data_IF_206004523267
#
_entry.id   IF_206004523267
#
_cell.length_a   1.000
_cell.length_b   1.000
_cell.length_c   1.000
_cell.angle_alpha   90.00
_cell.angle_beta   90.00
_cell.angle_gamma   90.00
#
_symmetry.space_group_name_H-M   'P 1'
#
loop_
_entity.id
_entity.type
_entity.pdbx_description
1 polymer ?
#
# COMPACT_ATOMS: atom_id res chain seq x y z
N UNK A 1 12.54 -8.24 -9.58
CA UNK A 1 13.16 -6.72 -10.51
C UNK A 1 12.24 -6.38 -11.69
N UNK A 2 11.99 -7.37 -12.59
CA UNK A 2 11.76 -6.50 -13.55
C UNK A 2 10.35 -5.78 -13.36
N UNK A 3 9.01 -5.77 -12.82
CA UNK A 3 8.25 -4.79 -12.88
C UNK A 3 8.42 -3.78 -12.04
N UNK A 4 9.19 -3.82 -10.80
CA UNK A 4 9.79 -2.81 -10.62
C UNK A 4 11.58 -2.28 -10.32
N UNK A 5 11.74 -1.49 -10.83
CA UNK A 5 13.02 -0.68 -10.75
C UNK A 5 13.19 0.33 -10.13
N UNK A 6 13.37 0.35 -9.04
CA UNK A 6 13.62 1.53 -7.67
C UNK A 6 14.47 1.94 -8.12
N UNK A 7 14.82 3.30 -8.24
CA UNK A 7 15.67 4.25 -8.32
C UNK A 7 16.85 4.43 -7.43
N UNK A 8 16.26 4.05 -6.05
CA UNK A 8 16.41 4.36 -4.72
C UNK A 8 16.09 2.72 -3.81
N UNK A 9 16.92 2.71 -2.55
CA UNK A 9 16.10 1.90 -1.76
C UNK A 9 16.22 2.74 -0.44
N UNK A 10 14.81 3.11 0.29
CA UNK A 10 15.13 3.51 1.52
C UNK A 10 16.25 3.41 2.63
N UNK A 11 16.75 4.16 3.24
CA UNK A 11 17.40 3.49 4.44
C UNK A 11 16.98 2.47 5.02
N UNK A 12 16.70 1.75 5.04
CA UNK A 12 15.95 0.31 5.99
C UNK A 12 16.89 0.09 7.53
N UNK A 13 16.88 0.72 8.61
CA UNK A 13 17.61 0.82 9.46
C UNK A 13 16.81 0.06 10.51
N UNK A 14 15.52 -0.83 10.20
CA UNK A 14 15.28 -1.78 10.91
C UNK A 14 16.41 -2.84 10.52
N UNK A 15 16.63 -3.60 11.60
CA UNK A 15 17.16 -5.26 11.80
C UNK A 15 16.29 -5.93 11.36
N UNK A 16 15.22 -6.13 11.58
CA UNK A 16 13.96 -7.38 11.17
C UNK A 16 13.14 -7.16 9.90
N UNK A 17 13.80 -6.17 8.80
CA UNK A 17 14.01 -6.15 7.89
C UNK A 17 14.62 -7.42 6.99
N UNK A 18 13.77 -8.55 6.16
CA UNK A 18 14.82 -9.35 4.99
C UNK A 18 14.24 -9.16 3.88
N UNK A 19 15.46 -8.94 3.14
CA UNK A 19 14.77 -8.68 1.36
C UNK A 19 15.33 -9.65 0.70
N UNK A 20 14.45 -10.16 -0.46
CA UNK A 20 14.95 -11.31 -1.38
C UNK A 20 14.36 -10.54 -2.69
N UNK A 21 15.42 -10.09 -3.65
CA UNK A 21 15.53 -9.54 -4.80
C UNK A 21 15.60 -10.84 -5.84
N UNK A 22 14.27 -10.89 -7.12
CA UNK A 22 13.98 -11.30 -7.37
C UNK A 22 14.72 -11.27 -8.81
N UNK A 23 15.28 -12.24 -9.49
CA UNK A 23 16.13 -11.39 -11.01
C UNK A 23 15.60 -12.46 -11.66
N UNK A 24 14.80 -12.02 -12.88
CA UNK A 24 14.37 -12.88 -14.20
C UNK A 24 15.75 -13.43 -14.87
N UNK A 25 15.70 -14.27 -15.62
CA UNK A 25 16.62 -14.54 -16.26
C UNK A 25 17.31 -13.88 -17.48
N UNK A 26 16.46 -13.33 -18.43
CA UNK A 26 16.42 -11.94 -19.45
C UNK A 26 17.17 -10.51 -18.32
N UNK A 27 17.26 -10.45 -17.08
CA UNK A 27 18.27 -9.56 -16.55
C UNK A 27 19.04 -9.68 -16.09
N UNK A 28 20.00 -8.86 -16.70
CA UNK A 28 21.33 -8.96 -16.54
C UNK A 28 22.11 -7.32 -15.89
N UNK A 29 21.50 -6.69 -15.97
CA UNK A 29 21.80 -5.18 -15.09
C UNK A 29 20.59 -5.15 -13.89
N UNK A 30 21.14 -4.53 -12.69
CA UNK A 30 20.97 -3.71 -11.94
C UNK A 30 21.44 -2.10 -11.68
N UNK A 31 20.74 -1.35 -11.10
CA UNK A 31 20.98 -0.18 -10.78
C UNK A 31 22.33 -0.22 -9.73
N UNK A 32 23.11 0.40 -10.43
CA UNK A 32 24.15 0.47 -9.27
C UNK A 32 23.52 0.93 -7.64
N UNK A 33 22.96 2.06 -7.67
CA UNK A 33 22.60 2.63 -6.31
C UNK A 33 21.45 1.59 -5.46
N UNK A 34 20.93 0.71 -6.41
CA UNK A 34 20.10 -0.40 -5.49
C UNK A 34 20.90 -1.15 -5.03
N UNK A 35 21.89 -1.94 -5.97
CA UNK A 35 23.10 -2.82 -5.48
C UNK A 35 23.84 -2.38 -4.58
N UNK A 36 24.56 -1.25 -4.61
CA UNK A 36 25.01 -0.91 -3.15
C UNK A 36 24.05 -0.73 -1.99
N UNK A 37 23.32 0.05 -2.26
CA UNK A 37 22.14 -0.15 -0.44
C UNK A 37 21.40 -1.25 -0.62
N UNK A 38 21.68 -2.71 -1.14
CA UNK A 38 21.61 -3.87 -0.82
C UNK A 38 22.70 -4.36 0.05
N UNK A 39 23.52 -3.97 -0.72
CA UNK A 39 25.36 -4.62 0.16
C UNK A 39 25.47 -3.66 1.42
N UNK A 40 24.83 -2.71 1.82
CA UNK A 40 24.46 -2.08 2.87
C UNK A 40 24.12 -2.99 3.97
N UNK A 41 23.14 -3.61 3.22
CA UNK A 41 21.71 -4.45 4.25
C UNK A 41 22.23 -5.44 4.48
N UNK A 42 23.59 -5.75 4.14
CA UNK A 42 24.05 -7.21 4.28
C UNK A 42 23.98 -8.26 4.37
N UNK A 43 23.88 -9.49 5.05
CA UNK A 43 23.05 -10.68 4.84
C UNK A 43 21.45 -10.96 5.09
N UNK A 44 21.03 -9.35 5.61
CA UNK A 44 19.52 -9.46 5.00
C UNK A 44 19.23 -9.01 3.86
N UNK A 45 20.00 -8.97 2.77
CA UNK A 45 19.63 -8.64 1.65
C UNK A 45 20.11 -9.80 0.26
N UNK A 46 19.52 -10.83 -0.43
CA UNK A 46 19.88 -11.65 -1.20
C UNK A 46 19.05 -11.55 -2.39
N UNK A 47 20.26 -11.88 -3.14
CA UNK A 47 19.58 -11.68 -4.75
C UNK A 47 19.44 -13.34 -5.17
N UNK A 48 17.94 -13.41 -5.89
CA UNK A 48 17.62 -14.60 -6.28
C UNK A 48 17.89 -14.61 -7.29
N UNK A 49 18.51 -15.07 -8.37
CA UNK A 49 18.81 -15.45 -9.74
C UNK A 49 17.88 -16.87 -10.61
N UNK A 50 16.61 -16.30 -11.32
CA UNK A 50 15.94 -17.28 -11.76
C UNK A 50 16.54 -17.27 -12.81
N UNK A 51 16.89 -19.17 -13.03
CA UNK A 51 16.86 -19.49 -14.54
C UNK A 51 15.95 -20.10 -15.15
N UNK A 52 14.43 -19.97 -15.05
CA UNK A 52 13.74 -20.59 -15.78
C UNK A 52 13.11 -19.36 -16.67
N UNK A 53 12.54 -19.84 -17.59
CA UNK A 53 11.96 -18.64 -18.58
C UNK A 53 10.38 -19.39 -18.57
N UNK A 54 9.73 -18.32 -19.16
CA UNK A 54 8.31 -18.24 -19.31
C UNK A 54 6.97 -17.82 -18.57
N UNK A 55 6.05 -17.58 -18.62
CA UNK A 55 5.38 -16.89 -17.96
C UNK A 55 4.78 -16.96 -16.86
N UNK A 56 4.77 -16.32 -15.63
CA UNK A 56 4.44 -16.34 -14.60
C UNK A 56 5.82 -17.19 -13.59
N UNK A 57 6.92 -16.93 -13.94
CA UNK A 57 8.05 -17.87 -13.61
C UNK A 57 8.70 -17.27 -12.65
N UNK A 58 8.60 -16.07 -12.55
CA UNK A 58 9.53 -14.83 -11.34
C UNK A 58 8.00 -15.22 -10.43
N UNK A 59 7.40 -15.56 -10.74
CA UNK A 59 5.80 -15.25 -9.51
C UNK A 59 5.65 -16.74 -8.74
N UNK A 60 5.91 -17.72 -9.44
CA UNK A 60 6.06 -18.79 -9.08
C UNK A 60 7.20 -19.29 -7.46
N UNK A 61 8.17 -18.32 -8.23
CA UNK A 61 9.39 -18.87 -7.64
C UNK A 61 8.87 -17.53 -5.95
N UNK A 62 8.58 -16.16 -6.43
CA UNK A 62 8.22 -15.55 -5.06
C UNK A 62 6.95 -16.39 -4.26
N UNK A 63 5.86 -16.97 -4.99
CA UNK A 63 4.84 -17.69 -4.00
C UNK A 63 6.30 -18.88 -3.14
N UNK A 64 7.15 -20.01 -3.95
CA UNK A 64 7.86 -21.05 -3.29
C UNK A 64 8.29 -19.96 -1.95
N UNK A 65 8.86 -18.70 -1.82
CA UNK A 65 10.04 -18.21 -1.22
C UNK A 65 8.85 -18.07 0.07
N UNK A 66 7.64 -17.34 -0.06
CA UNK A 66 7.09 -17.10 0.88
C UNK A 66 6.33 -18.19 1.85
N UNK A 67 6.25 -19.25 0.68
CA UNK A 67 5.44 -20.93 1.79
C UNK A 67 6.82 -20.84 2.39
N UNK A 68 7.84 -21.35 1.80
CA UNK A 68 8.90 -21.43 2.96
C UNK A 68 9.71 -20.86 3.57
N UNK A 69 9.57 -19.80 3.51
CA UNK A 69 9.98 -18.57 4.90
C UNK A 69 8.73 -18.97 5.96
N UNK A 70 6.99 -18.72 5.35
CA UNK A 70 6.41 -18.85 6.67
C UNK A 70 6.27 -19.88 7.11
N UNK A 71 6.79 -21.05 6.71
CA UNK A 71 6.84 -22.61 7.52
C UNK A 71 7.75 -22.48 8.20
N UNK A 72 9.25 -21.78 8.12
CA UNK A 72 10.19 -21.03 8.72
C UNK A 72 9.74 -20.59 10.39
N UNK A 73 9.02 -19.55 9.69
CA UNK A 73 8.51 -18.52 11.25
C UNK A 73 7.10 -18.13 10.23
N UNK A 74 6.20 -18.40 11.74
CA UNK A 74 4.51 -18.26 10.93
C UNK A 74 4.67 -16.74 11.50
N UNK A 75 5.00 -15.75 11.96
CA UNK A 75 4.92 -14.67 12.62
C UNK A 75 5.62 -13.71 11.79
N UNK A 76 6.15 -14.51 10.81
CA UNK A 76 6.71 -13.34 9.83
C UNK A 76 5.57 -12.62 9.09
N UNK A 77 5.82 -11.74 8.19
CA UNK A 77 4.79 -10.37 7.65
C UNK A 77 5.78 -10.46 6.34
N UNK A 78 4.75 -10.86 5.20
CA UNK A 78 5.69 -11.00 3.66
C UNK A 78 5.04 -9.54 3.02
N UNK A 79 5.94 -8.51 2.00
CA UNK A 79 5.54 -7.37 1.54
C UNK A 79 6.36 -7.86 -0.08
N UNK A 80 4.93 -7.76 -0.45
CA UNK A 80 5.91 -8.39 -2.24
C UNK A 80 5.41 -7.07 -2.64
N UNK A 81 6.79 -6.48 -3.24
CA UNK A 81 6.81 -4.99 -4.02
C UNK A 81 6.48 -5.32 -5.23
N UNK A 82 5.42 -5.00 -6.05
CA UNK A 82 5.39 -4.82 -7.48
C UNK A 82 3.57 -4.32 -7.67
N UNK A 83 3.97 -4.07 -9.09
CA UNK A 83 2.67 -3.24 -9.42
C UNK A 83 1.64 -4.07 -10.30
N UNK A 84 2.06 -5.61 -10.05
CA UNK A 84 1.42 -6.80 -11.32
C UNK A 84 -0.11 -7.02 -9.63
N UNK A 85 -1.18 -6.55 -10.31
CA UNK A 85 -1.98 -6.95 -9.55
C UNK A 85 -2.15 -8.90 -9.73
N UNK A 86 -1.73 -9.68 -10.54
CA UNK A 86 -1.30 -10.84 -10.95
C UNK A 86 -1.13 -11.66 -9.37
N UNK A 87 -0.66 -10.88 -8.26
CA UNK A 87 -0.42 -11.17 -6.84
C UNK A 87 -1.42 -11.46 -6.35
N UNK A 88 -2.85 -10.49 -6.34
CA UNK A 88 -4.14 -10.55 -5.44
C UNK A 88 -4.92 -11.80 -5.23
N UNK A 89 -4.69 -12.57 -5.88
CA UNK A 89 -5.22 -13.80 -5.88
C UNK A 89 -4.30 -15.37 -5.33
N UNK A 90 -2.95 -14.51 -5.09
CA UNK A 90 -2.37 -15.41 -3.73
C UNK A 90 -2.11 -14.84 -2.59
N UNK A 91 -2.13 -13.51 -2.46
CA UNK A 91 -2.33 -12.35 -1.18
C UNK A 91 -3.55 -12.87 -0.59
N UNK A 92 -4.62 -13.36 -1.23
CA UNK A 92 -5.82 -13.23 -0.35
C UNK A 92 -5.65 -14.93 0.03
N UNK A 93 -5.75 -15.75 -0.95
CA UNK A 93 -4.89 -17.52 -0.45
C UNK A 93 -4.14 -17.61 0.52
N UNK A 94 -2.97 -16.80 0.60
CA UNK A 94 -2.03 -16.43 1.88
C UNK A 94 -2.89 -16.27 3.30
N UNK A 95 -3.70 -15.13 3.11
CA UNK A 95 -4.14 -14.17 4.46
C UNK A 95 -5.10 -15.53 4.93
N UNK A 96 -6.03 -16.19 4.11
CA UNK A 96 -7.36 -17.36 4.53
C UNK A 96 -5.82 -18.72 5.06
N UNK A 97 -4.96 -18.84 4.84
CA UNK A 97 -4.25 -19.80 5.23
C UNK A 97 -3.17 -19.41 6.83
N UNK A 98 -4.05 -17.93 6.96
CA UNK A 98 -3.18 -17.07 8.16
C UNK A 98 -1.45 -16.77 7.87
N UNK A 99 -1.18 -16.70 6.72
CA UNK A 99 0.01 -16.07 6.51
C UNK A 99 -0.12 -14.36 6.03
N UNK A 100 0.55 -13.81 6.74
CA UNK A 100 0.05 -12.02 6.90
C UNK A 100 1.07 -12.08 5.49
N UNK A 101 0.83 -11.28 3.84
CA UNK A 101 1.03 -11.02 2.98
C UNK A 101 0.05 -9.48 2.64
N UNK A 102 0.99 -8.70 1.65
CA UNK A 102 0.57 -7.62 1.30
C UNK A 102 1.09 -7.12 0.00
N UNK A 103 0.50 -6.42 -0.77
CA UNK A 103 1.44 -6.44 -2.04
C UNK A 103 1.06 -4.68 -2.14
N UNK A 104 2.75 -4.19 -2.43
CA UNK A 104 2.88 -2.57 -2.11
C UNK A 104 3.24 -2.27 -3.80
N UNK A 105 2.91 -1.09 -4.31
CA UNK A 105 3.46 -0.64 -5.34
C UNK A 105 5.10 -0.11 -5.76
N UNK A 106 5.06 0.16 -4.20
CA UNK A 106 6.90 0.89 -4.18
C UNK A 106 7.68 0.84 -2.62
N UNK A 107 8.76 0.91 -2.49
CA UNK A 107 9.12 0.47 -0.81
C UNK A 107 8.85 1.73 -0.35
N UNK A 108 8.07 1.25 1.08
CA UNK A 108 7.87 2.43 2.07
C UNK A 108 9.23 3.38 2.14
N UNK A 109 8.92 4.87 2.04
CA UNK A 109 9.88 5.83 2.06
C UNK A 109 10.84 6.32 0.82
N UNK A 110 10.41 5.71 -0.22
CA UNK A 110 10.68 6.16 -1.54
C UNK A 110 9.88 6.60 -2.26
N UNK A 111 8.74 6.85 -2.04
CA UNK A 111 7.46 8.06 -2.44
C UNK A 111 8.13 9.40 -1.94
N UNK A 112 8.81 10.16 -2.93
CA UNK A 112 7.94 11.40 -3.53
C UNK A 112 6.40 11.36 -3.04
N UNK A 113 5.69 12.08 -2.23
CA UNK A 113 4.73 11.91 -2.07
C UNK A 113 3.81 11.81 -3.54
N UNK A 114 3.88 10.49 -4.42
CA UNK A 114 2.94 10.48 -5.33
C UNK A 114 2.04 9.54 -5.04
N UNK A 115 1.22 10.37 -4.80
CA UNK A 115 -0.17 9.86 -4.49
C UNK A 115 -0.86 8.50 -4.75
N UNK A 116 -0.56 7.63 -4.33
CA UNK A 116 -0.96 6.10 -4.16
C UNK A 116 -0.86 5.59 -3.36
N UNK A 117 -0.89 5.32 -2.18
CA UNK A 117 -1.17 4.78 -1.16
C UNK A 117 -2.17 5.00 0.09
N UNK A 118 -3.13 3.81 0.44
CA UNK A 118 -4.23 4.66 1.50
C UNK A 118 -3.86 5.79 1.98
N UNK A 119 -4.52 6.26 1.33
CA UNK A 119 -5.21 7.83 1.59
C UNK A 119 -6.58 6.67 1.80
N UNK A 120 -6.56 6.65 3.38
CA UNK A 120 -7.37 6.39 3.91
C UNK A 120 -9.04 7.07 3.53
N UNK A 121 -10.04 6.33 3.13
CA UNK A 121 -11.11 6.86 2.59
C UNK A 121 -11.14 8.44 3.29
N UNK A 122 -10.79 8.44 4.44
CA UNK A 122 -10.72 9.83 5.12
C UNK A 122 -9.89 11.06 4.65
N UNK A 123 -8.73 10.52 4.02
CA UNK A 123 -7.46 11.27 3.74
C UNK A 123 -8.13 12.00 2.10
N UNK A 124 -8.34 11.45 1.64
CA UNK A 124 -9.07 11.49 -0.12
C UNK A 124 -10.27 12.86 0.37
N UNK A 125 -11.30 12.68 1.71
CA UNK A 125 -12.57 12.98 1.77
C UNK A 125 -11.96 14.57 2.28
N UNK A 126 -10.79 14.43 3.22
CA UNK A 126 -10.07 15.72 3.60
C UNK A 126 -9.13 16.75 2.49
N UNK A 127 -8.67 15.64 1.21
CA UNK A 127 -8.40 16.27 0.40
C UNK A 127 -9.35 17.05 -0.63
N UNK A 128 -10.66 16.38 -0.51
CA UNK A 128 -11.61 16.97 -1.88
C UNK A 128 -12.25 18.26 -0.74
N UNK A 129 -12.15 17.60 0.46
CA UNK A 129 -12.99 18.94 1.32
C UNK A 129 -12.29 20.36 0.80
N UNK A 130 -10.63 21.08 0.80
CA UNK A 130 -10.16 21.60 0.42
C UNK A 130 -9.74 22.02 -0.77
N UNK A 131 -10.26 21.41 -1.56
CA UNK A 131 -10.32 21.74 -2.98
C UNK A 131 -12.06 22.17 -3.30
N UNK A 132 -12.75 22.09 -2.36
CA UNK A 132 -13.92 23.17 -2.17
C UNK A 132 -14.49 23.95 -1.05
N UNK A 133 -13.24 24.58 -0.51
CA UNK A 133 -12.96 25.50 0.76
C UNK A 133 -14.55 26.34 0.09
N UNK A 134 -14.76 27.08 -0.99
CA UNK A 134 -15.75 27.91 -1.18
C UNK A 134 -17.15 26.96 -1.12
N UNK A 135 -17.56 25.63 -1.21
CA UNK A 135 -18.70 25.15 -1.53
C UNK A 135 -18.79 23.63 -0.57
N UNK A 136 -18.28 24.27 0.73
CA UNK A 136 -18.20 22.95 1.14
C UNK A 136 -19.86 22.96 1.84
N UNK A 137 -20.15 21.49 2.26
CA UNK A 137 -21.51 21.39 2.49
C UNK A 137 -21.94 22.06 3.94
N UNK A 138 -23.13 22.26 3.88
CA UNK A 138 -23.66 23.64 5.22
C UNK A 138 -24.25 22.28 6.03
N UNK A 139 -24.38 21.33 5.57
CA UNK A 139 -25.55 20.07 6.50
C UNK A 139 -25.07 18.63 6.58
N UNK A 140 -25.38 18.33 7.30
CA UNK A 140 -24.29 16.36 7.37
C UNK A 140 -25.43 15.65 6.46
N UNK A 141 -26.55 16.24 6.12
CA UNK A 141 -27.21 14.90 4.77
C UNK A 141 -26.41 15.55 3.77
N UNK A 142 -26.02 17.05 3.36
CA UNK A 142 -25.69 17.64 1.99
C UNK A 142 -24.26 17.09 1.95
N UNK A 143 -23.41 16.90 3.48
CA UNK A 143 -22.54 16.20 3.32
C UNK A 143 -22.38 14.73 3.19
N UNK A 144 -22.74 14.10 3.87
CA UNK A 144 -23.02 12.65 3.30
C UNK A 144 -23.67 12.49 1.94
N UNK A 145 -24.23 13.05 1.04
CA UNK A 145 -24.52 13.03 -0.48
C UNK A 145 -23.50 13.12 -1.11
N UNK A 146 -22.48 14.30 -0.50
CA UNK A 146 -21.32 14.57 -1.29
C UNK A 146 -19.96 13.37 -1.51
N UNK A 147 -19.91 12.89 0.13
CA UNK A 147 -19.08 11.87 -0.39
C UNK A 147 -19.32 10.68 -0.94
N UNK A 148 -20.95 10.16 -1.04
CA UNK A 148 -21.17 9.33 -1.48
C UNK A 148 -21.16 9.86 -3.54
N UNK A 149 -21.38 10.68 -3.76
CA UNK A 149 -21.30 11.39 -5.06
C UNK A 149 -19.99 11.32 -5.69
N UNK A 150 -19.17 12.49 -4.78
CA UNK A 150 -17.68 11.84 -4.92
C UNK A 150 -16.60 10.82 -4.91
N UNK A 151 -17.16 9.68 -4.26
CA UNK A 151 -16.86 8.27 -3.78
C UNK A 151 -17.31 7.06 -4.07
N UNK A 152 -18.18 7.32 -4.99
CA UNK A 152 -19.37 6.32 -4.77
C UNK A 152 -18.61 4.89 -5.41
N UNK A 153 -17.45 4.96 -6.14
CA UNK A 153 -16.57 3.17 -6.28
C UNK A 153 -15.75 3.37 -5.11
N UNK A 154 -15.81 3.52 -4.44
CA UNK A 154 -14.30 3.73 -3.34
C UNK A 154 -15.37 3.35 -1.94
N UNK A 155 -16.35 3.69 -1.53
CA UNK A 155 -17.16 3.86 -0.36
C UNK A 155 -18.80 3.09 -0.70
N UNK A 156 -19.06 2.34 0.48
CA UNK A 156 -20.74 1.75 0.67
C UNK A 156 -21.44 2.60 1.43
N UNK A 157 -23.02 2.76 0.96
CA UNK A 157 -23.88 3.38 2.17
C UNK A 157 -23.53 3.16 3.88
N UNK A 158 -22.82 2.33 4.25
CA UNK A 158 -22.55 1.66 5.59
C UNK A 158 -21.62 2.07 5.94
N UNK A 159 -20.32 2.61 5.41
CA UNK A 159 -19.32 3.18 5.31
C UNK A 159 -19.15 4.64 5.85
N UNK A 160 -20.17 5.33 4.91
CA UNK A 160 -20.29 6.73 5.41
C UNK A 160 -20.24 7.24 6.88
N UNK A 161 -21.20 6.45 7.87
CA UNK A 161 -21.29 7.20 8.85
C UNK A 161 -20.03 6.41 9.74
N UNK A 162 -19.11 6.09 9.58
CA UNK A 162 -18.25 5.34 10.74
C UNK A 162 -16.99 6.48 10.35
N UNK A 163 -16.98 6.66 8.81
CA UNK A 163 -16.23 7.89 8.64
C UNK A 163 -16.39 9.48 8.56
N UNK A 164 -17.57 9.64 9.04
CA UNK A 164 -18.13 11.26 9.80
C UNK A 164 -17.53 10.96 10.85
N UNK A 165 -18.08 9.73 11.79
CA UNK A 165 -17.54 9.90 13.23
C UNK A 165 -15.98 9.89 13.01
N UNK A 166 -15.20 9.06 12.12
CA UNK A 166 -14.04 9.57 12.51
C UNK A 166 -13.24 10.72 11.93
N UNK A 167 -14.07 11.91 10.95
CA UNK A 167 -13.87 13.34 10.73
C UNK A 167 -14.10 14.28 12.15
N UNK A 168 -15.55 13.51 12.73
CA UNK A 168 -15.33 14.82 14.00
C UNK A 168 -14.58 14.28 15.27
N UNK A 169 -14.16 13.07 15.38
CA UNK A 169 -13.08 12.29 16.30
C UNK A 169 -11.86 13.14 16.13
N UNK A 170 -11.71 13.36 14.98
CA UNK A 170 -10.16 13.89 14.79
C UNK A 170 -10.46 15.75 14.40
N UNK A 171 -11.74 16.16 14.96
CA UNK A 171 -11.94 17.11 14.74
C UNK A 171 -11.56 18.59 13.72
N UNK A 172 -12.12 17.66 12.60
CA UNK A 172 -11.98 17.93 10.98
C UNK A 172 -13.34 18.86 10.82
N UNK A 173 -14.07 17.95 11.35
CA UNK A 173 -15.71 18.39 11.36
C UNK A 173 -16.49 18.54 12.80
N UNK A 174 -17.26 19.59 13.07
CA UNK A 174 -18.04 19.51 13.72
C UNK A 174 -19.32 19.64 13.23
N UNK A 175 -20.23 18.75 13.60
CA UNK A 175 -22.00 18.63 13.43
C UNK A 175 -22.88 19.30 14.73
N UNK A 176 -23.73 20.10 14.67
CA UNK A 176 -24.17 20.86 16.37
C UNK A 176 -25.92 19.55 15.78
N UNK A 177 -26.42 20.37 17.18
CA UNK A 177 -27.71 19.99 17.52
C UNK A 177 -29.07 19.91 15.96
N UNK A 178 -28.45 20.82 15.10
CA UNK A 178 -29.25 21.43 14.21
C UNK A 178 -28.94 20.64 12.93
N UNK A 179 -28.29 19.91 13.16
CA UNK A 179 -27.44 18.78 12.24
C UNK A 179 -26.70 19.80 10.85
N UNK A 180 -25.75 21.26 11.48
CA UNK A 180 -25.02 21.98 10.47
C UNK A 180 -23.65 21.91 10.57
N UNK A 181 -23.15 21.42 9.49
CA UNK A 181 -21.03 21.15 9.69
C UNK A 181 -20.75 22.52 9.84
N UNK A 182 -19.68 22.58 10.69
CA UNK A 182 -18.51 23.68 10.35
C UNK A 182 -17.80 22.54 10.34
N UNK A 183 -16.41 23.44 9.73
CA UNK A 183 -14.92 23.22 9.54
C UNK A 183 -13.78 23.56 10.44
N UNK A 184 -12.75 22.64 10.73
CA UNK A 184 -11.90 23.49 11.28
C UNK A 184 -10.62 23.47 9.97
N UNK A 185 -10.21 25.17 10.58
CA UNK A 185 -9.03 25.73 9.22
C UNK A 185 -8.26 25.28 9.51
#
# INVERSE_FOLDING_TARGET
YENIQPKTLPSLKDENINILVFVGKAQDKINFNIAHSLQLIGKRARYIKIHATGNNALDFHIAYYIGLLAGVDKTARFHIISKDTGFDPLIAHLKATGIHCTRLDSFPGNSKPTETTDKTLEAKVIAHLEKIKKSRPGTEEKFRNMIIAAFKKEITLEEVSPLIETLKAKKIIQIDEKQKVSYSS
#
